data_IF_670474974742
#
_entry.id   IF_670474974742
#
_cell.length_a   1.000
_cell.length_b   1.000
_cell.length_c   1.000
_cell.angle_alpha   90.00
_cell.angle_beta   90.00
_cell.angle_gamma   90.00
#
_symmetry.space_group_name_H-M   'P 1'
#
loop_
_entity.id
_entity.type
_entity.pdbx_description
1 polymer ?
#
# COMPACT_ATOMS: atom_id res chain seq x y z
N UNK A 1 0.30 17.52 7.12
CA UNK A 1 -0.85 16.43 7.73
C UNK A 1 -1.27 15.22 6.58
N UNK A 2 -1.06 14.02 7.00
CA UNK A 2 -1.15 12.65 6.22
C UNK A 2 -2.40 12.48 6.05
N UNK A 3 -3.76 13.68 6.51
CA UNK A 3 -4.47 12.53 6.97
C UNK A 3 -5.85 12.20 6.75
N UNK A 4 -5.69 12.08 4.92
CA UNK A 4 -6.67 11.31 4.30
C UNK A 4 -6.11 10.55 2.90
N UNK A 5 -5.37 10.36 2.98
CA UNK A 5 -4.71 8.88 2.06
C UNK A 5 -4.86 8.03 2.84
N UNK A 6 -5.14 7.15 1.85
CA UNK A 6 -6.06 5.46 2.31
C UNK A 6 -4.83 4.80 2.35
N UNK A 7 -4.08 3.46 3.09
CA UNK A 7 -3.34 2.54 2.98
C UNK A 7 -3.80 1.81 1.70
N UNK A 8 -3.26 1.31 0.73
CA UNK A 8 -3.77 -0.29 0.19
C UNK A 8 -2.55 -1.28 0.12
N UNK A 9 -2.88 -2.66 0.24
CA UNK A 9 -2.16 -3.74 -0.71
C UNK A 9 -2.46 -3.91 -1.75
N UNK A 10 -1.20 -4.01 -3.01
CA UNK A 10 -1.74 -3.97 -4.40
C UNK A 10 -1.12 -5.63 -4.47
N UNK A 11 -1.84 -6.38 -5.58
CA UNK A 11 -1.33 -7.31 -5.79
C UNK A 11 -1.18 -7.54 -7.42
N UNK A 12 -0.13 -7.59 -8.39
CA UNK A 12 -0.04 -7.68 -9.36
C UNK A 12 0.61 -9.41 -10.01
N UNK A 13 0.27 -9.37 -11.26
CA UNK A 13 0.46 -10.87 -12.49
C UNK A 13 1.57 -10.79 -12.45
N UNK A 14 2.47 -9.97 -12.54
CA UNK A 14 4.27 -10.27 -12.71
C UNK A 14 4.68 -10.43 -10.92
N UNK A 15 4.17 -10.48 -9.58
CA UNK A 15 4.72 -10.97 -8.23
C UNK A 15 3.87 -12.68 -7.83
N UNK A 16 4.84 -13.15 -7.22
CA UNK A 16 4.47 -14.24 -6.77
C UNK A 16 2.97 -13.88 -5.56
N UNK A 17 2.57 -15.26 -5.71
CA UNK A 17 0.68 -14.82 -5.36
C UNK A 17 0.90 -14.91 -3.75
N UNK A 18 2.05 -14.59 -3.31
CA UNK A 18 1.72 -14.39 -1.51
C UNK A 18 2.41 -12.82 -1.39
N UNK A 19 3.01 -12.54 -2.57
CA UNK A 19 3.44 -11.01 -2.58
C UNK A 19 2.44 -9.82 -2.35
N UNK A 20 2.62 -8.49 -2.03
CA UNK A 20 2.21 -7.74 -1.90
C UNK A 20 2.85 -6.39 -2.17
N UNK A 21 2.36 -5.36 -2.97
CA UNK A 21 3.04 -3.90 -2.18
C UNK A 21 2.46 -3.10 -1.53
N UNK A 22 2.51 -2.54 -0.78
CA UNK A 22 1.79 -1.79 0.33
C UNK A 22 1.95 -0.77 -0.07
N UNK A 23 1.38 0.60 0.22
CA UNK A 23 1.58 2.00 0.08
C UNK A 23 0.10 3.06 0.33
N UNK A 24 0.68 4.13 0.76
CA UNK A 24 -0.37 5.21 0.18
C UNK A 24 -1.02 5.80 -0.42
N UNK A 25 -2.36 5.69 -1.04
CA UNK A 25 -2.85 6.60 -2.59
C UNK A 25 -2.63 7.75 -2.29
N UNK A 26 -1.50 8.14 -3.51
CA UNK A 26 -1.19 9.49 -3.92
C UNK A 26 -1.87 10.09 -5.09
N UNK A 27 -2.32 9.35 -6.16
CA UNK A 27 -3.17 9.60 -6.94
C UNK A 27 -3.74 8.35 -8.08
N UNK A 28 -4.42 8.70 -8.04
CA UNK A 28 -6.12 8.01 -8.40
C UNK A 28 -7.14 8.44 -9.77
N UNK A 29 -7.01 7.59 -10.57
CA UNK A 29 -7.64 8.46 -11.76
C UNK A 29 -8.44 6.43 -12.96
N UNK A 30 -8.75 7.12 -14.05
CA UNK A 30 -9.90 5.92 -14.59
C UNK A 30 -8.42 5.06 -15.35
N UNK A 31 -7.06 5.52 -15.15
CA UNK A 31 -5.81 4.99 -15.85
C UNK A 31 -5.10 4.02 -15.12
N UNK A 32 -4.93 4.74 -14.24
CA UNK A 32 -3.89 4.30 -13.14
C UNK A 32 -3.83 4.72 -11.11
N UNK A 33 -3.22 4.58 -10.58
CA UNK A 33 -2.91 4.28 -9.00
C UNK A 33 -1.60 4.27 -8.80
N UNK A 34 -1.37 5.62 -8.31
CA UNK A 34 0.23 5.87 -7.87
C UNK A 34 -0.03 5.65 -5.98
N UNK A 35 0.96 4.65 -5.91
CA UNK A 35 1.17 4.63 -4.47
C UNK A 35 2.65 5.18 -4.06
N UNK A 36 2.97 5.80 -2.97
CA UNK A 36 3.90 5.91 -2.13
C UNK A 36 4.09 5.05 -1.33
N UNK A 37 4.99 3.74 -1.59
CA UNK A 37 5.49 2.53 -1.30
C UNK A 37 5.88 2.75 0.33
N UNK A 38 5.89 1.71 1.23
CA UNK A 38 5.85 1.29 2.27
C UNK A 38 6.97 0.23 2.35
N UNK A 39 8.62 0.44 2.89
CA UNK A 39 9.15 -0.43 2.76
C UNK A 39 8.81 -1.74 3.83
N UNK A 40 9.33 -2.82 3.48
CA UNK A 40 9.51 -4.20 4.61
C UNK A 40 10.39 -3.81 6.21
N UNK A 41 10.67 -2.36 6.34
CA UNK A 41 11.22 -1.39 7.68
C UNK A 41 9.84 -1.26 7.56
N UNK A 42 8.66 -0.89 7.39
CA UNK A 42 7.82 -0.22 7.73
C UNK A 42 8.33 1.64 7.50
N UNK A 43 8.91 1.87 6.80
CA UNK A 43 9.48 3.19 6.30
C UNK A 43 9.12 3.07 4.62
N UNK A 44 8.38 4.49 4.40
CA UNK A 44 8.19 4.99 3.63
C UNK A 44 9.21 4.72 2.45
N UNK A 45 8.72 4.66 1.20
CA UNK A 45 10.23 5.04 0.12
C UNK A 45 10.19 5.96 -0.29
N UNK A 46 11.14 6.37 -0.94
CA UNK A 46 11.52 7.81 -1.55
C UNK A 46 10.58 7.93 -2.87
N UNK A 47 10.00 6.59 -3.92
CA UNK A 47 9.64 6.54 -4.60
C UNK A 47 7.98 6.21 -4.70
N UNK A 48 7.20 7.16 -5.48
CA UNK A 48 5.91 6.90 -5.94
C UNK A 48 5.91 5.50 -7.34
N UNK A 49 5.40 4.17 -7.03
CA UNK A 49 4.74 3.61 -7.84
C UNK A 49 3.79 3.76 -8.72
N UNK A 50 3.48 3.19 -9.68
CA UNK A 50 2.38 3.11 -10.58
C UNK A 50 2.12 2.15 -11.22
N UNK A 51 0.43 1.95 -10.71
CA UNK A 51 -0.10 0.74 -11.09
C UNK A 51 -1.18 1.02 -11.94
N UNK A 52 -0.81 0.42 -13.50
CA UNK A 52 -2.09 0.26 -14.47
C UNK A 52 -3.61 -0.50 -13.79
N UNK A 53 -4.79 -0.38 -14.06
CA UNK A 53 -6.04 -1.12 -13.17
C UNK A 53 -5.88 -2.64 -14.47
N UNK A 54 -5.10 -2.42 -15.27
CA UNK A 54 -4.89 -4.09 -16.34
C UNK A 54 -4.08 -5.30 -15.82
N UNK A 55 -2.71 -4.71 -14.83
CA UNK A 55 -2.04 -4.86 -13.85
C UNK A 55 -1.87 -5.84 -12.63
N UNK A 56 -2.92 -5.13 -12.42
CA UNK A 56 -3.73 -5.56 -10.48
C UNK A 56 -4.47 -6.44 -10.71
N UNK A 57 -4.01 -7.43 -9.73
CA UNK A 57 -5.17 -9.02 -9.86
C UNK A 57 -6.10 -9.00 -8.51
N UNK A 58 -5.49 -8.17 -7.49
CA UNK A 58 -6.65 -8.06 -6.29
C UNK A 58 -6.05 -6.60 -5.72
N UNK A 59 -7.02 -5.74 -4.73
CA UNK A 59 -6.60 -4.74 -3.90
C UNK A 59 -7.26 -5.27 -2.50
N UNK A 60 -6.56 -5.34 -1.65
CA UNK A 60 -7.25 -5.02 0.07
C UNK A 60 -6.93 -4.08 0.37
N UNK A 61 -8.04 -3.11 0.44
CA UNK A 61 -8.12 -1.75 1.29
C UNK A 61 -8.00 -1.98 2.83
N UNK A 62 -6.98 -1.11 3.36
CA UNK A 62 -6.74 -0.59 4.93
C UNK A 62 -8.01 -1.02 5.95
N UNK A 63 -7.31 -1.91 6.81
CA UNK A 63 -8.85 -2.35 7.90
C UNK A 63 -7.60 -3.38 9.13
N UNK A 64 -7.11 -4.25 8.32
CA UNK A 64 -6.30 -5.74 8.92
C UNK A 64 -4.63 -4.57 9.14
N UNK A 65 -4.43 -3.74 8.34
CA UNK A 65 -2.66 -3.74 8.39
C UNK A 65 -2.38 -2.40 9.30
N UNK A 66 -3.17 -1.75 8.69
CA UNK A 66 -3.60 -0.44 9.77
C UNK A 66 -3.56 -0.69 11.49
N UNK A 67 -4.80 -1.84 11.48
CA UNK A 67 -5.24 -1.99 12.99
C UNK A 67 -3.63 -3.05 13.37
N UNK A 68 -2.56 -3.63 12.45
CA UNK A 68 -1.81 -4.53 12.96
C UNK A 68 -0.46 -3.58 13.41
N UNK A 69 -0.35 -2.49 12.73
CA UNK A 69 0.76 -1.51 12.73
C UNK A 69 -0.29 -0.29 13.88
N UNK A 70 -1.08 -0.19 14.81
CA UNK A 70 -1.48 0.45 15.81
C UNK A 70 -1.21 -0.39 16.58
N UNK A 71 -1.75 -1.88 16.88
CA UNK A 71 -1.29 -2.42 17.75
C UNK A 71 0.29 -2.88 17.97
N UNK A 72 1.05 -2.81 16.74
CA UNK A 72 2.38 -3.49 17.29
C UNK A 72 3.08 -1.89 17.89
N UNK A 73 2.63 -0.28 17.10
CA UNK A 73 3.05 0.94 17.94
C UNK A 73 2.76 0.52 19.44
N UNK A 74 1.41 -0.05 19.44
CA UNK A 74 1.02 0.58 21.37
C UNK A 74 1.84 -0.55 21.79
N UNK A 75 2.80 -1.69 21.45
CA UNK A 75 3.63 -2.74 21.94
C UNK A 75 4.84 -2.58 22.21
N UNK A 76 5.17 -1.62 21.92
CA UNK A 76 6.70 -1.29 22.21
C UNK A 76 7.00 0.01 22.38
N UNK A 77 6.74 0.96 23.84
CA UNK A 77 7.07 1.71 24.53
C UNK A 77 8.61 2.08 24.32
#
# INVERSE_FOLDING_TARGET
MLADRRMLAVYTTEMDVDECLIGLVARFDRQAMGLDLVGTSGLMRNEQETFRWADIVRLDFGGRYEEALELSVRHHP
#
